data_IF_671843858431
#
_entry.id   IF_671843858431
#
_cell.length_a   1.000
_cell.length_b   1.000
_cell.length_c   1.000
_cell.angle_alpha   90.00
_cell.angle_beta   90.00
_cell.angle_gamma   90.00
#
_symmetry.space_group_name_H-M   'P 1'
#
loop_
_entity.id
_entity.type
_entity.pdbx_description
1 polymer ?
#
# COMPACT_ATOMS: atom_id res chain seq x y z
N UNK A 1 -19.01 -5.16 -11.36
CA UNK A 1 -19.40 -6.05 -10.43
C UNK A 1 -19.89 -5.04 -9.55
N UNK A 2 -20.36 -5.35 -8.38
CA UNK A 2 -21.27 -4.87 -7.31
C UNK A 2 -20.01 -4.20 -6.21
N UNK A 3 -19.76 -3.23 -5.98
CA UNK A 3 -18.57 -3.08 -5.00
C UNK A 3 -18.99 -2.83 -3.46
N UNK A 4 -20.07 -3.88 -3.55
CA UNK A 4 -20.63 -4.09 -2.25
C UNK A 4 -18.65 -4.72 -1.12
N UNK A 5 -18.02 -5.60 -1.65
CA UNK A 5 -17.09 -6.16 -1.41
C UNK A 5 -15.59 -6.22 -2.45
N UNK A 6 -15.07 -5.41 -2.22
CA UNK A 6 -14.22 -4.87 -3.24
C UNK A 6 -13.60 -6.65 -3.34
N UNK A 7 -12.32 -7.46 -4.39
CA UNK A 7 -11.56 -8.44 -4.50
C UNK A 7 -10.41 -7.53 -4.48
N UNK A 8 -9.65 -7.46 -3.45
CA UNK A 8 -8.45 -7.18 -3.13
C UNK A 8 -7.08 -7.83 -3.25
N UNK A 9 -5.98 -7.34 -3.45
CA UNK A 9 -5.03 -8.06 -3.52
C UNK A 9 -4.05 -7.46 -2.31
N UNK A 10 -3.72 -8.08 -1.28
CA UNK A 10 -3.36 -7.62 -0.56
C UNK A 10 -1.23 -7.35 -0.76
N UNK A 11 -1.24 -6.33 0.19
CA UNK A 11 0.47 -5.75 -0.04
C UNK A 11 1.70 -6.87 -0.38
N UNK A 12 1.69 -7.78 1.00
CA UNK A 12 2.25 -8.57 0.06
C UNK A 12 2.95 -9.02 -0.97
N UNK A 13 1.10 -9.80 -1.29
CA UNK A 13 0.60 -10.17 -2.51
C UNK A 13 1.76 -9.95 -3.99
N UNK A 14 1.97 -8.56 -3.87
CA UNK A 14 3.57 -8.22 -4.95
C UNK A 14 4.66 -7.87 -4.67
N UNK A 15 5.29 -8.17 -3.17
CA UNK A 15 6.12 -8.00 -3.04
C UNK A 15 6.50 -6.29 -2.86
N UNK A 16 7.65 -5.52 -2.23
CA UNK A 16 8.49 -4.54 -1.51
C UNK A 16 9.14 -3.96 -2.79
N UNK A 17 9.78 -4.68 -3.92
CA UNK A 17 10.30 -4.13 -5.13
C UNK A 17 9.44 -3.31 -5.99
N UNK A 18 8.50 -2.89 -6.09
CA UNK A 18 7.51 -2.76 -7.32
C UNK A 18 6.88 -1.49 -6.69
N UNK A 19 6.98 -0.16 -7.89
CA UNK A 19 7.15 1.34 -7.62
C UNK A 19 5.38 1.29 -7.26
N UNK A 20 4.94 2.52 -6.94
CA UNK A 20 3.37 2.23 -6.25
C UNK A 20 2.69 2.33 -8.00
N UNK A 21 2.86 2.95 -9.13
CA UNK A 21 2.53 2.56 -10.04
C UNK A 21 1.80 1.50 -10.60
N UNK A 22 3.59 0.82 -10.88
CA UNK A 22 3.48 -0.74 -10.99
C UNK A 22 2.76 -2.19 -10.24
N UNK A 23 2.27 -1.41 -8.54
CA UNK A 23 1.57 -2.07 -7.77
C UNK A 23 -0.10 -2.35 -8.84
N UNK A 24 -0.48 -0.66 -9.17
CA UNK A 24 -2.01 0.02 -9.18
C UNK A 24 -2.21 -0.83 -10.75
N UNK A 25 -0.99 -1.44 -12.24
CA UNK A 25 -0.97 -1.11 -12.70
C UNK A 25 -1.61 -3.36 -13.09
N UNK A 26 -0.47 -3.83 -12.40
CA UNK A 26 -0.68 -5.35 -12.17
C UNK A 26 -2.09 -5.75 -11.75
N UNK A 27 -2.28 -5.05 -10.14
CA UNK A 27 -3.66 -5.36 -9.94
C UNK A 27 -4.83 -5.13 -10.53
N UNK A 28 -4.94 -3.85 -11.63
CA UNK A 28 -5.85 -3.99 -12.35
C UNK A 28 -5.97 -4.47 -13.94
N UNK A 29 -4.31 -5.03 -14.14
CA UNK A 29 -4.22 -6.25 -15.53
C UNK A 29 -5.11 -7.20 -14.94
N UNK A 30 -4.61 -7.68 -13.47
CA UNK A 30 -5.06 -9.08 -13.46
C UNK A 30 -6.83 -9.13 -12.51
N UNK A 31 -7.00 -7.77 -12.81
CA UNK A 31 -8.74 -7.81 -12.89
C UNK A 31 -9.19 -7.56 -11.45
N UNK A 32 -8.34 -7.29 -10.54
CA UNK A 32 -9.05 -6.98 -8.86
C UNK A 32 -9.42 -5.59 -9.02
N UNK A 33 -9.89 -5.43 -7.72
CA UNK A 33 -11.15 -3.79 -7.26
C UNK A 33 -10.54 -3.20 -6.59
N UNK A 34 -9.13 -3.50 -6.09
CA UNK A 34 -8.55 -2.44 -4.95
C UNK A 34 -6.91 -3.27 -4.42
N UNK A 35 -6.25 -2.54 -4.41
CA UNK A 35 -4.88 -3.04 -3.52
C UNK A 35 -5.28 -3.02 -1.75
N UNK A 36 -4.32 -3.80 -1.38
CA UNK A 36 -3.56 -3.81 -0.35
C UNK A 36 -2.28 -2.86 0.50
N UNK A 37 -2.43 -1.50 1.04
CA UNK A 37 -1.52 -0.95 1.16
C UNK A 37 -1.03 -0.41 2.53
N UNK A 38 0.88 -0.94 2.34
CA UNK A 38 1.18 -0.85 3.78
C UNK A 38 2.12 0.70 4.08
N UNK A 39 2.22 1.07 5.16
CA UNK A 39 2.94 2.54 5.59
C UNK A 39 4.17 2.55 5.08
N UNK A 40 5.16 1.33 4.65
CA UNK A 40 5.97 1.34 4.36
C UNK A 40 6.21 1.78 2.42
N UNK A 41 4.93 1.37 1.70
CA UNK A 41 4.73 1.18 0.50
C UNK A 41 4.22 2.65 0.28
N UNK A 42 3.74 3.35 1.31
CA UNK A 42 2.50 4.65 0.92
C UNK A 42 4.10 5.28 1.47
N UNK A 43 5.37 5.35 2.38
CA UNK A 43 6.50 6.58 2.43
C UNK A 43 7.12 6.19 1.23
N UNK A 44 7.49 5.05 0.61
CA UNK A 44 8.59 5.08 -0.51
C UNK A 44 7.90 5.50 -1.66
N UNK A 45 6.43 5.49 -2.19
CA UNK A 45 6.55 6.38 -3.07
C UNK A 45 6.26 8.01 -2.63
N UNK A 46 6.09 8.46 -1.61
CA UNK A 46 6.58 9.53 -1.58
C UNK A 46 8.08 10.10 -1.09
N UNK A 47 8.77 9.21 -0.62
CA UNK A 47 10.41 9.34 -1.03
C UNK A 47 10.69 8.96 -2.69
N UNK A 48 10.02 8.55 -3.05
CA UNK A 48 10.32 8.87 -4.89
C UNK A 48 9.50 10.24 -5.54
N UNK A 49 8.90 10.82 -4.34
CA UNK A 49 8.53 12.27 -5.07
C UNK A 49 6.85 12.34 -4.86
N UNK A 50 6.04 11.26 -4.75
CA UNK A 50 4.22 11.49 -5.14
C UNK A 50 4.15 11.86 -3.76
N UNK A 51 2.91 13.26 -4.26
CA UNK A 51 1.91 13.78 -3.78
C UNK A 51 0.99 12.84 -3.49
N UNK A 52 -0.21 13.13 -2.18
CA UNK A 52 -1.18 12.22 -2.29
C UNK A 52 -2.02 12.59 -3.14
N UNK A 53 -1.97 13.33 -3.79
CA UNK A 53 -2.78 13.72 -5.21
C UNK A 53 -2.15 12.72 -6.37
N UNK A 54 -0.71 12.45 -6.69
CA UNK A 54 -0.22 12.13 -7.28
C UNK A 54 -1.07 10.60 -7.47
N UNK A 55 -0.67 9.89 -6.09
CA UNK A 55 -1.13 8.86 -5.60
C UNK A 55 -2.92 8.64 -6.08
N UNK A 56 -3.82 9.57 -5.59
CA UNK A 56 -5.22 9.42 -6.00
C UNK A 56 -4.90 9.45 -7.45
N UNK A 57 -4.28 10.33 -8.39
CA UNK A 57 -4.55 10.50 -9.58
C UNK A 57 -3.88 8.80 -10.58
N UNK A 58 -2.97 8.44 -10.07
CA UNK A 58 -2.68 7.14 -10.56
C UNK A 58 -3.70 6.25 -10.01
N UNK A 59 -4.13 5.55 -9.16
CA UNK A 59 -5.43 4.47 -8.42
C UNK A 59 -6.43 5.31 -9.72
N UNK A 60 -6.95 6.47 -9.96
CA UNK A 60 -7.85 6.88 -10.53
C UNK A 60 -7.70 6.34 -12.20
N UNK A 61 -6.24 6.89 -12.23
CA UNK A 61 -5.56 5.77 -13.67
C UNK A 61 -6.01 4.85 -14.48
N UNK A 62 -6.31 3.90 -13.15
CA UNK A 62 -6.02 2.16 -13.04
C UNK A 62 -7.23 1.50 -12.75
N UNK A 63 -8.54 2.50 -12.37
CA UNK A 63 -9.44 2.58 -11.95
C UNK A 63 -9.79 1.69 -11.05
N UNK A 64 -8.44 1.74 -9.76
CA UNK A 64 -8.00 0.41 -8.90
C UNK A 64 -8.92 2.24 -7.36
N UNK A 65 -8.80 0.81 -6.31
CA UNK A 65 -8.65 1.59 -4.79
C UNK A 65 -8.23 1.16 -3.97
N UNK A 66 -7.50 1.88 -2.92
CA UNK A 66 -6.97 1.17 -1.77
C UNK A 66 -8.23 0.57 -0.70
N UNK A 67 -7.96 -0.82 -0.65
CA UNK A 67 -9.34 -0.63 0.49
C UNK A 67 -8.54 -2.15 1.47
N UNK A 68 -7.78 -1.82 1.60
CA UNK A 68 -7.23 -2.64 2.80
C UNK A 68 -6.07 -1.70 2.88
N UNK A 69 -5.58 -1.49 4.58
CA UNK A 69 -4.57 -0.53 5.33
C UNK A 69 -3.69 -1.43 6.01
N UNK A 70 -2.60 -1.45 6.02
CA UNK A 70 -1.84 -2.68 7.37
C UNK A 70 -0.63 -1.45 7.30
N UNK A 71 0.45 -1.96 8.49
CA UNK A 71 0.16 -2.99 9.67
C UNK A 71 1.13 -2.76 10.92
N UNK A 72 -0.47 -2.36 11.66
CA UNK A 72 0.08 -2.12 13.08
C UNK A 72 0.60 -3.16 13.77
N UNK A 73 1.57 -2.76 14.49
CA UNK A 73 2.36 -4.03 15.27
C UNK A 73 2.83 -3.46 16.72
N UNK A 74 3.44 -3.86 17.36
CA UNK A 74 4.32 -3.69 18.70
C UNK A 74 3.09 -2.92 19.62
N UNK A 75 2.04 -2.79 19.23
CA UNK A 75 1.39 -1.50 20.04
C UNK A 75 1.25 -1.85 21.62
N UNK A 76 1.52 -2.85 21.85
CA UNK A 76 1.66 -3.57 23.76
C UNK A 76 2.89 -3.92 23.91
N UNK A 77 4.04 -4.05 22.98
CA UNK A 77 4.99 -3.97 23.31
C UNK A 77 5.99 -2.87 24.17
N UNK A 78 6.47 -3.70 24.98
CA UNK A 78 7.54 -2.86 26.17
C UNK A 78 8.25 -1.54 25.65
N UNK A 79 8.07 -0.44 25.68
CA UNK A 79 8.99 1.02 25.09
C UNK A 79 10.39 0.21 24.63
N UNK A 80 11.00 0.60 23.85
CA UNK A 80 12.13 -0.12 23.11
C UNK A 80 12.92 1.02 23.95
N UNK A 81 14.28 0.07 24.72
CA UNK A 81 15.40 1.03 25.01
C UNK A 81 15.87 1.90 24.19
N UNK A 82 16.73 2.95 24.72
CA UNK A 82 17.63 3.89 23.35
C UNK A 82 18.89 2.79 22.81
N UNK A 83 18.97 1.82 23.44
CA UNK A 83 19.98 0.83 22.34
C UNK A 83 19.33 0.34 21.11
N UNK A 84 17.65 -0.48 21.95
CA UNK A 84 17.00 -1.16 20.84
C UNK A 84 16.57 -0.01 19.51
N UNK A 85 16.43 0.95 19.92
CA UNK A 85 15.54 2.39 18.43
C UNK A 85 17.14 2.73 17.89
N UNK A 86 18.35 2.15 17.68
CA UNK A 86 18.90 2.24 16.88
C UNK A 86 20.04 0.97 16.09
N UNK A 87 19.37 -0.31 16.50
CA UNK A 87 19.65 -1.66 15.75
C UNK A 87 18.29 -1.67 14.84
#
# INVERSE_FOLDING_TARGET
>A
MSKKNPITISSWTLGDKCIFEQRCKAAAEAGYDGIGLRAETYVDALNEGLTDKDIIDILNKYNITCTEVEYIVQWCEEPRSYEQKYK
#
